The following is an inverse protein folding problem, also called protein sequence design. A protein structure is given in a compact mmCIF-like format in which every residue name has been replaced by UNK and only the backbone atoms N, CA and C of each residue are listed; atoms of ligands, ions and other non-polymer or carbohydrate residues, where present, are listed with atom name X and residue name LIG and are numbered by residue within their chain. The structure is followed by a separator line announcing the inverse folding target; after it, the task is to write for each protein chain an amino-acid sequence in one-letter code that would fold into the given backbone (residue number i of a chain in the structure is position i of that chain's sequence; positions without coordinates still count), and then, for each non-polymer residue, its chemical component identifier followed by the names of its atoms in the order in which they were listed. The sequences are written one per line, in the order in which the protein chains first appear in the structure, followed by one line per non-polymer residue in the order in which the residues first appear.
data_IF_524404645201
#
_entry.id   IF_524404645201
#
_cell.length_a   1.000
_cell.length_b   1.000
_cell.length_c   1.000
_cell.angle_alpha   90.00
_cell.angle_beta   90.00
_cell.angle_gamma   90.00
#
_symmetry.space_group_name_H-M   'P 1'
#
loop_
_entity.id
_entity.type
_entity.pdbx_description
1 polymer ?
#
# COMPACT_ATOMS: atom_id res chain seq x y z
N UNK A 1 40.81 39.86 -24.54
CA UNK A 1 40.62 40.22 -22.83
C UNK A 1 38.76 39.82 -23.25
N UNK A 2 38.68 38.32 -23.03
CA UNK A 2 37.01 38.23 -23.54
C UNK A 2 36.44 38.08 -22.53
N UNK A 3 35.71 38.72 -21.80
CA UNK A 3 34.65 38.80 -20.18
C UNK A 3 33.54 38.15 -20.92
N UNK A 4 33.60 36.63 -20.91
CA UNK A 4 32.05 35.54 -20.18
C UNK A 4 31.54 36.36 -19.52
N UNK A 5 30.21 36.25 -20.02
CA UNK A 5 29.26 36.91 -18.56
C UNK A 5 28.86 35.74 -17.44
N UNK A 6 29.06 35.96 -16.36
CA UNK A 6 28.34 35.11 -15.18
C UNK A 6 27.15 34.42 -15.26
N UNK A 7 26.52 33.54 -15.35
CA UNK A 7 25.46 33.11 -15.06
C UNK A 7 25.02 33.19 -14.04
N UNK A 8 24.09 33.89 -13.57
CA UNK A 8 23.51 34.38 -12.38
C UNK A 8 22.48 32.86 -11.94
N UNK A 9 23.15 31.82 -11.07
CA UNK A 9 21.82 30.85 -10.53
C UNK A 9 21.34 31.38 -9.72
N UNK A 10 20.01 31.52 -9.90
CA UNK A 10 19.30 31.88 -8.87
C UNK A 10 19.13 30.62 -8.12
N UNK A 11 19.26 31.39 -6.57
CA UNK A 11 19.16 30.31 -5.86
C UNK A 11 17.69 28.79 -5.68
N UNK A 12 18.05 27.87 -5.43
CA UNK A 12 17.14 26.42 -5.87
C UNK A 12 16.40 27.44 -3.94
N UNK A 13 14.54 27.40 -4.24
CA UNK A 13 13.95 28.43 -3.98
C UNK A 13 13.64 27.08 -2.68
N UNK A 14 14.21 26.85 -1.55
CA UNK A 14 13.70 25.81 -0.39
C UNK A 14 12.11 26.40 0.07
N UNK A 15 11.25 25.12 -0.44
CA UNK A 15 9.88 25.76 -0.60
C UNK A 15 9.52 25.86 1.30
N UNK A 16 8.72 26.88 1.37
CA UNK A 16 8.06 27.04 2.70
C UNK A 16 7.48 26.45 3.71
N UNK A 17 7.93 26.21 4.51
CA UNK A 17 7.04 25.33 5.35
C UNK A 17 5.81 24.63 5.06
N UNK A 18 4.78 25.58 4.87
CA UNK A 18 3.45 25.63 4.83
C UNK A 18 3.07 24.32 3.63
N UNK A 19 4.13 25.05 2.40
CA UNK A 19 3.61 24.17 1.41
C UNK A 19 4.45 22.72 1.40
N UNK A 20 5.22 22.61 2.67
CA UNK A 20 5.91 21.22 2.38
C UNK A 20 4.84 20.30 3.24
N UNK A 21 3.93 20.71 3.95
CA UNK A 21 2.59 20.55 4.90
C UNK A 21 1.76 19.92 3.82
N UNK A 22 1.43 21.02 3.20
CA UNK A 22 0.45 20.81 1.99
C UNK A 22 0.76 19.82 1.27
N UNK A 23 2.11 19.64 0.84
CA UNK A 23 2.30 18.53 -0.07
C UNK A 23 2.77 16.82 0.08
N UNK A 24 3.07 16.79 1.36
CA UNK A 24 2.60 15.38 2.07
C UNK A 24 1.64 15.09 2.58
N UNK A 25 0.56 15.91 2.71
CA UNK A 25 -0.85 15.41 2.51
C UNK A 25 -1.56 15.14 1.09
N UNK A 26 -0.94 15.78 0.08
CA UNK A 26 -1.43 15.50 -0.95
C UNK A 26 -0.43 14.23 -1.66
N UNK A 27 0.49 13.68 -0.94
CA UNK A 27 1.34 12.36 -1.81
C UNK A 27 0.38 11.36 -0.21
N UNK A 28 0.07 11.40 0.82
CA UNK A 28 -1.00 10.54 1.30
C UNK A 28 -2.02 10.57 0.85
N UNK A 29 -2.52 11.48 0.53
CA UNK A 29 -4.01 11.04 0.05
C UNK A 29 -3.94 10.46 -1.52
N UNK A 30 -2.85 10.59 -2.55
CA UNK A 30 -2.47 9.96 -3.60
C UNK A 30 -2.41 8.68 -3.30
N UNK A 31 -1.31 8.51 -2.32
CA UNK A 31 -0.75 7.08 -1.85
C UNK A 31 -2.72 5.81 -1.60
N UNK A 32 -3.16 6.57 -0.75
CA UNK A 32 -4.06 6.18 -0.62
C UNK A 32 -5.67 5.97 -1.64
N UNK A 33 -5.13 6.13 -2.65
CA UNK A 33 -5.81 6.27 -4.25
C UNK A 33 -6.44 4.97 -4.10
N UNK A 34 -5.90 4.18 -3.63
CA UNK A 34 -6.40 2.77 -4.10
C UNK A 34 -7.54 2.11 -2.80
N UNK A 35 -7.53 2.65 -1.92
CA UNK A 35 -8.04 2.03 -0.53
C UNK A 35 -9.88 2.70 -0.85
N UNK A 36 -10.82 1.81 -0.89
CA UNK A 36 -12.46 2.28 -0.77
C UNK A 36 -12.54 2.97 0.72
N UNK A 37 -12.92 4.05 0.63
CA UNK A 37 -13.13 4.98 2.07
C UNK A 37 -14.86 4.33 2.15
N UNK A 38 -14.83 3.72 2.32
CA UNK A 38 -16.17 2.84 2.75
C UNK A 38 -16.51 2.03 4.61
N UNK A 39 -17.15 2.80 5.00
CA UNK A 39 -17.38 2.54 6.33
C UNK A 39 -19.09 2.71 6.97
N UNK A 40 -19.89 2.28 8.03
CA UNK A 40 -19.82 1.07 8.79
C UNK A 40 -19.92 -0.62 7.92
N UNK A 41 -19.70 -1.32 8.07
CA UNK A 41 -19.21 -2.64 7.90
C UNK A 41 -20.47 -3.39 7.99
N UNK A 42 -21.49 -3.03 8.43
CA UNK A 42 -22.86 -3.80 9.34
C UNK A 42 -23.66 -2.78 8.49
N UNK A 43 -23.47 -2.06 7.82
CA UNK A 43 -24.63 -1.75 6.88
C UNK A 43 -24.67 -1.31 5.42
N UNK A 44 -23.66 -2.29 4.82
CA UNK A 44 -23.38 -2.18 3.57
C UNK A 44 -23.37 -3.92 3.03
N UNK A 45 -23.98 -4.70 2.59
CA UNK A 45 -24.20 -5.68 1.81
C UNK A 45 -23.32 -6.25 0.64
N UNK A 46 -22.50 -5.41 0.19
CA UNK A 46 -21.28 -5.52 -0.72
C UNK A 46 -20.79 -4.67 -0.70
N UNK A 47 -19.20 -4.55 -0.03
CA UNK A 47 -18.46 -3.68 0.04
C UNK A 47 -17.22 -4.22 -1.35
N UNK A 48 -17.12 -4.01 -2.70
CA UNK A 48 -16.51 -3.70 -3.66
C UNK A 48 -14.68 -3.36 -3.09
N UNK A 49 -13.57 -4.07 -2.58
CA UNK A 49 -12.65 -3.42 -2.27
C UNK A 49 -11.69 -3.17 -3.08
N UNK A 50 -12.42 -2.79 -4.35
CA UNK A 50 -11.36 -2.44 -5.52
C UNK A 50 -12.34 -1.35 -5.98
N UNK A 51 -13.37 -0.59 -5.05
CA UNK A 51 -14.17 0.86 -5.42
C UNK A 51 -13.30 2.11 -5.58
N UNK A 52 -11.84 2.15 -4.98
CA UNK A 52 -10.71 3.14 -4.74
C UNK A 52 -10.19 2.53 -6.56
N UNK A 53 -10.71 1.91 -7.25
CA UNK A 53 -10.18 1.56 -8.82
C UNK A 53 -11.18 1.06 -9.52
N UNK A 54 -11.94 2.20 -9.21
CA UNK A 54 -13.13 1.94 -11.02
C UNK A 54 -12.69 3.05 -11.81
N UNK A 55 -11.76 3.95 -12.05
CA UNK A 55 -11.46 4.59 -12.81
C UNK A 55 -10.59 4.00 -13.76
N UNK A 56 -10.10 2.87 -13.38
CA UNK A 56 -9.03 2.05 -13.90
C UNK A 56 -9.56 0.93 -15.13
N UNK A 57 -8.79 0.76 -15.87
CA UNK A 57 -8.96 -0.68 -16.30
C UNK A 57 -8.62 -1.48 -15.98
N UNK A 58 -10.18 -2.89 -15.81
CA UNK A 58 -10.09 -3.96 -14.90
C UNK A 58 -8.83 -4.45 -14.69
N UNK A 59 -8.46 -5.11 -15.65
CA UNK A 59 -6.59 -5.61 -15.66
C UNK A 59 -5.93 -4.60 -14.78
N UNK A 60 -5.92 -3.63 -15.03
CA UNK A 60 -4.76 -2.71 -14.06
C UNK A 60 -5.09 -2.63 -12.89
N UNK A 61 -6.50 -2.93 -12.78
CA UNK A 61 -7.31 -2.58 -10.97
C UNK A 61 -6.56 -3.97 -10.58
N UNK A 62 -7.14 -5.09 -11.24
CA UNK A 62 -6.24 -6.72 -10.76
C UNK A 62 -4.94 -6.61 -10.29
N UNK A 63 -4.58 -6.03 -11.56
CA UNK A 63 -2.83 -5.94 -10.92
C UNK A 63 -2.16 -4.97 -9.95
N UNK A 64 -2.98 -3.99 -9.87
CA UNK A 64 -2.87 -3.01 -8.45
C UNK A 64 -2.76 -4.08 -7.40
N UNK A 65 -3.95 -4.34 -7.39
CA UNK A 65 -5.00 -5.17 -6.68
C UNK A 65 -3.72 -6.71 -5.59
N UNK A 66 -3.32 -7.17 -6.99
CA UNK A 66 -2.35 -8.18 -6.83
C UNK A 66 -0.83 -7.80 -5.42
N UNK A 67 -0.51 -6.75 -6.64
CA UNK A 67 0.84 -6.43 -5.86
C UNK A 67 0.94 -5.73 -4.83
N UNK A 68 -0.32 -4.48 -4.22
CA UNK A 68 -0.43 -4.23 -3.16
C UNK A 68 -1.59 -4.74 -1.92
N UNK A 69 -2.26 -5.68 -2.26
CA UNK A 69 -2.89 -6.64 -1.07
C UNK A 69 -2.74 -7.59 -1.18
N UNK A 70 -2.26 -8.79 -2.31
CA UNK A 70 -2.01 -9.88 -2.42
C UNK A 70 -2.94 -10.30 -2.77
N UNK A 71 -3.96 -9.87 -3.11
CA UNK A 71 -5.51 -10.07 -3.91
C UNK A 71 -5.31 -10.62 -4.65
N UNK A 72 -6.25 -11.76 -4.92
CA UNK A 72 -6.68 -12.35 -6.40
C UNK A 72 -7.86 -11.88 -6.64
N UNK A 73 -8.46 -11.24 -7.71
CA UNK A 73 -9.58 -10.56 -8.24
C UNK A 73 -10.10 -11.35 -9.06
N UNK A 74 -9.85 -12.34 -9.77
CA UNK A 74 -10.06 -13.68 -10.54
C UNK A 74 -10.46 -14.62 -9.95
N UNK A 75 -11.11 -15.57 -10.56
CA UNK A 75 -11.12 -16.67 -10.18
C UNK A 75 -9.96 -17.55 -10.39
N UNK A 76 -9.24 -18.55 -10.34
CA UNK A 76 -8.22 -19.16 -10.47
C UNK A 76 -8.04 -20.25 -11.40
N UNK A 77 -7.43 -20.41 -12.21
CA UNK A 77 -7.41 -21.30 -13.21
C UNK A 77 -7.68 -23.27 -13.18
N UNK A 78 -7.67 -23.13 -11.85
CA UNK A 78 -8.85 -24.53 -11.52
C UNK A 78 -10.00 -24.35 -11.86
N UNK A 79 -10.71 -23.21 -11.40
CA UNK A 79 -12.15 -23.02 -11.16
C UNK A 79 -12.18 -22.71 -12.67
N UNK A 80 -11.22 -21.63 -13.68
CA UNK A 80 -11.75 -21.91 -15.22
C UNK A 80 -11.69 -22.81 -16.11
N UNK A 81 -10.61 -24.01 -15.73
CA UNK A 81 -11.17 -25.14 -16.44
C UNK A 81 -12.29 -26.03 -15.64
N UNK A 82 -12.61 -25.72 -14.83
CA UNK A 82 -13.78 -26.40 -14.15
C UNK A 82 -15.11 -25.64 -14.81
N UNK A 83 -15.09 -24.58 -15.09
CA UNK A 83 -16.06 -23.98 -16.24
C UNK A 83 -15.96 -24.70 -17.36
N UNK A 84 -14.59 -24.75 -17.94
CA UNK A 84 -14.69 -25.16 -19.31
C UNK A 84 -15.27 -26.60 -19.35
N UNK A 85 -14.42 -27.60 -18.61
CA UNK A 85 -15.23 -29.22 -18.64
C UNK A 85 -16.27 -29.03 -18.38
N UNK A 86 -17.72 -28.19 -17.91
CA UNK A 86 -18.74 -27.73 -17.90
C UNK A 86 -19.13 -27.50 -19.09
N UNK A 87 -18.79 -27.06 -19.99
CA UNK A 87 -19.02 -26.27 -21.02
C UNK A 87 -19.23 -24.52 -21.19
N UNK A 88 -19.06 -23.94 -19.54
CA UNK A 88 -19.53 -22.62 -19.45
C UNK A 88 -18.75 -21.78 -20.45
N UNK A 89 -17.47 -22.30 -20.25
CA UNK A 89 -16.12 -21.81 -21.55
C UNK A 89 -16.07 -22.52 -22.69
N UNK A 90 -16.36 -21.64 -23.62
CA UNK A 90 -16.13 -22.62 -24.78
C UNK A 90 -14.37 -22.53 -25.63
N UNK A 91 -13.92 -23.62 -26.55
CA UNK A 91 -12.56 -23.51 -27.33
C UNK A 91 -12.90 -22.41 -28.12
N UNK A 92 -13.91 -22.36 -28.87
CA UNK A 92 -14.02 -21.21 -29.71
C UNK A 92 -14.34 -19.48 -29.22
N UNK A 93 -14.78 -19.59 -27.77
CA UNK A 93 -14.60 -18.21 -27.12
C UNK A 93 -13.38 -18.16 -26.47
N UNK A 94 -12.65 -19.24 -26.45
CA UNK A 94 -11.05 -18.98 -26.11
C UNK A 94 -10.33 -18.42 -27.70
N UNK A 95 -10.86 -19.02 -28.07
CA UNK A 95 -10.15 -18.58 -29.22
C UNK A 95 -10.59 -17.43 -29.98
N UNK A 96 -11.64 -16.41 -29.97
CA UNK A 96 -12.22 -15.43 -30.03
C UNK A 96 -11.53 -14.80 -29.22
N UNK A 97 -11.43 -15.18 -27.70
CA UNK A 97 -10.59 -13.52 -27.04
C UNK A 97 -9.04 -14.09 -27.49
N UNK A 98 -8.05 -14.74 -27.90
CA UNK A 98 -6.79 -14.81 -28.14
C UNK A 98 -6.58 -13.89 -29.66
N UNK A 99 -7.88 -14.16 -30.37
CA UNK A 99 -7.62 -13.33 -31.48
C UNK A 99 -7.58 -12.03 -31.32
N UNK A 100 -8.66 -11.87 -30.22
CA UNK A 100 -9.22 -10.19 -30.11
C UNK A 100 -7.85 -9.27 -29.01
N UNK A 101 -7.23 -10.26 -28.03
CA UNK A 101 -6.47 -9.55 -27.02
C UNK A 101 -4.67 -10.16 -27.67
N UNK A 102 -4.61 -11.09 -28.70
CA UNK A 102 -2.97 -11.53 -29.34
C UNK A 102 -3.33 -11.47 -30.28
N UNK A 103 -3.72 -10.87 -31.20
CA UNK A 103 -3.80 -10.89 -32.54
C UNK A 103 -1.87 -10.97 -33.12
N UNK A 104 -0.94 -10.40 -32.58
CA UNK A 104 0.04 -11.00 -32.92
C UNK A 104 0.43 -12.37 -33.14
N UNK A 105 0.04 -12.90 -31.53
CA UNK A 105 0.03 -14.60 -31.95
C UNK A 105 -0.54 -15.69 -33.02
N UNK A 106 -1.55 -14.83 -33.61
CA UNK A 106 -2.08 -15.32 -34.69
C UNK A 106 -1.12 -15.37 -35.94
N UNK A 107 -0.14 -14.22 -35.96
CA UNK A 107 0.14 -13.65 -37.19
C UNK A 107 1.61 -14.59 -37.48
N UNK A 108 1.64 -15.02 -36.11
CA UNK A 108 2.73 -16.15 -36.15
C UNK A 108 3.11 -17.74 -36.78
N UNK A 109 3.67 -17.88 -37.71
CA UNK A 109 3.59 -19.21 -38.48
C UNK A 109 3.82 -19.88 -37.10
N UNK A 110 3.72 -21.50 -37.60
CA UNK A 110 3.61 -22.56 -36.91
C UNK A 110 4.92 -23.08 -36.04
N UNK A 111 4.79 -23.26 -34.85
CA UNK A 111 6.14 -23.12 -33.86
C UNK A 111 6.38 -24.86 -33.93
N UNK A 112 7.73 -24.83 -34.10
CA UNK A 112 8.78 -26.35 -33.83
C UNK A 112 9.01 -26.53 -32.97
N UNK A 113 8.13 -27.71 -32.11
CA UNK A 113 8.22 -28.14 -31.11
C UNK A 113 9.22 -29.79 -31.20
N UNK A 114 10.24 -30.00 -31.55
CA UNK A 114 11.14 -31.27 -31.19
C UNK A 114 10.95 -31.50 -33.25
N UNK A 115 9.83 -33.01 -33.59
CA UNK A 115 9.89 -33.20 -34.95
C UNK A 115 8.49 -32.50 -35.27
N UNK A 116 7.61 -31.91 -34.28
CA UNK A 116 6.08 -31.33 -34.66
C UNK A 116 5.72 -29.96 -34.83
N UNK A 117 5.46 -29.52 -35.78
CA UNK A 117 4.79 -28.15 -36.01
C UNK A 117 3.08 -28.20 -35.51
N UNK A 118 3.24 -27.21 -35.04
CA UNK A 118 1.93 -26.68 -34.27
C UNK A 118 1.52 -25.29 -34.53
N UNK A 119 0.53 -25.11 -34.21
CA UNK A 119 -0.41 -23.63 -34.45
C UNK A 119 -0.05 -22.96 -32.79
N UNK A 120 0.34 -22.03 -33.02
CA UNK A 120 0.37 -21.33 -31.78
C UNK A 120 -0.91 -20.94 -30.71
N UNK A 121 -2.19 -20.66 -31.52
CA UNK A 121 -3.68 -20.51 -30.79
C UNK A 121 -3.43 -22.08 -30.17
N UNK A 122 -2.86 -23.43 -31.01
CA UNK A 122 -3.35 -24.92 -30.40
C UNK A 122 -2.60 -25.18 -28.88
N UNK A 123 -1.33 -24.39 -29.09
CA UNK A 123 -0.51 -24.16 -28.11
C UNK A 123 -0.77 -23.30 -27.07
N UNK A 124 -1.53 -22.57 -27.33
CA UNK A 124 -1.96 -21.60 -25.93
C UNK A 124 -3.32 -22.21 -25.54
N UNK A 125 -4.31 -22.44 -26.45
CA UNK A 125 -5.33 -23.40 -25.53
C UNK A 125 -5.47 -24.11 -25.02
N UNK A 126 -4.18 -25.28 -25.60
CA UNK A 126 -4.09 -26.65 -24.75
C UNK A 126 -3.37 -26.53 -23.26
N UNK A 127 -2.35 -24.62 -23.55
CA UNK A 127 -1.53 -24.47 -22.01
C UNK A 127 -3.07 -23.88 -21.15
N UNK A 128 -3.69 -22.98 -21.45
CA UNK A 128 -5.41 -22.68 -20.54
C UNK A 128 -5.67 -23.82 -20.00
N UNK A 129 -6.44 -24.86 -20.96
CA UNK A 129 -6.66 -26.27 -20.63
C UNK A 129 -5.54 -26.97 -19.41
N UNK A 130 -4.67 -27.69 -19.65
CA UNK A 130 -3.94 -28.33 -19.03
C UNK A 130 -1.86 -27.60 -18.04
N UNK A 131 -2.22 -26.67 -19.00
CA UNK A 131 -0.83 -26.01 -18.47
C UNK A 131 -0.62 -26.07 -16.66
N UNK A 132 0.84 -25.31 -16.58
CA UNK A 132 0.88 -25.38 -15.17
C UNK A 132 0.43 -23.94 -14.87
N UNK A 133 -0.27 -24.00 -13.30
CA UNK A 133 -1.16 -23.17 -12.58
C UNK A 133 -0.27 -21.74 -12.74
N UNK A 134 -0.58 -20.39 -12.63
CA UNK A 134 0.21 -19.42 -11.77
C UNK A 134 0.57 -19.69 -10.15
N UNK A 135 1.19 -18.77 -9.96
CA UNK A 135 1.05 -19.03 -8.51
C UNK A 135 0.06 -17.52 -7.99
N UNK A 136 -0.20 -18.09 -7.00
CA UNK A 136 -0.92 -17.03 -6.42
C UNK A 136 -0.43 -15.71 -6.72
N UNK A 137 -1.36 -14.62 -6.74
CA UNK A 137 -0.63 -13.12 -6.40
C UNK A 137 -0.18 -12.91 -5.25
N UNK A 138 1.07 -12.25 -5.32
CA UNK A 138 1.41 -12.19 -3.64
C UNK A 138 2.07 -10.51 -3.70
N UNK A 139 1.65 -9.97 -2.78
CA UNK A 139 1.68 -8.37 -2.62
C UNK A 139 3.62 -8.52 -2.92
N UNK A 140 3.44 -7.61 -3.32
CA UNK A 140 4.98 -6.45 -3.92
C UNK A 140 5.53 -5.92 -3.34
N UNK A 141 4.82 -4.45 -2.44
CA UNK A 141 4.79 -3.58 -2.23
C UNK A 141 5.00 -3.51 -0.11
N UNK A 142 6.39 -3.68 -0.13
CA UNK A 142 6.57 -3.52 1.45
C UNK A 142 7.23 -2.44 2.17
N UNK A 143 7.15 -2.46 3.24
CA UNK A 143 7.73 -1.56 4.60
C UNK A 143 8.77 -2.20 4.37
N UNK A 144 9.83 -1.14 5.36
CA UNK A 144 11.35 -1.46 5.71
C UNK A 144 11.53 -2.49 6.63
N UNK A 145 10.35 -2.75 7.52
CA UNK A 145 10.42 -4.17 8.67
C UNK A 145 10.23 -5.16 7.96
N UNK A 146 9.24 -5.10 6.83
CA UNK A 146 8.70 -6.23 6.07
C UNK A 146 9.88 -6.68 5.67
N UNK A 147 10.95 -5.93 5.17
CA UNK A 147 12.08 -6.51 4.40
C UNK A 147 13.20 -6.85 5.48
N UNK A 148 13.09 -6.44 6.02
CA UNK A 148 14.38 -6.14 7.40
C UNK A 148 14.18 -6.91 8.40
N UNK A 149 12.95 -6.94 8.91
CA UNK A 149 12.79 -7.67 10.48
C UNK A 149 11.43 -8.07 10.79
N UNK A 150 10.97 -9.06 10.58
CA UNK A 150 9.35 -9.74 10.33
C UNK A 150 9.14 -9.56 11.53
N UNK A 151 9.77 -9.84 13.28
CA UNK A 151 9.15 -9.68 14.58
C UNK A 151 8.93 -8.04 14.63
N UNK A 152 9.26 -6.96 13.91
CA UNK A 152 8.59 -5.90 13.84
C UNK A 152 7.34 -5.46 13.08
N UNK A 153 6.95 -6.38 12.20
CA UNK A 153 6.34 -6.28 11.38
C UNK A 153 4.69 -6.54 12.32
N UNK A 154 4.75 -7.63 13.34
CA UNK A 154 3.96 -8.10 13.79
C UNK A 154 3.63 -7.04 15.25
N UNK A 155 4.89 -6.54 16.00
CA UNK A 155 4.57 -5.45 17.22
C UNK A 155 4.11 -4.34 16.18
N UNK A 156 4.44 -3.85 15.18
CA UNK A 156 4.12 -2.47 14.17
C UNK A 156 2.36 -2.63 13.83
N UNK A 157 2.23 -4.16 13.50
CA UNK A 157 0.35 -4.07 13.84
C UNK A 157 -0.29 -4.22 14.85
N UNK A 158 0.24 -4.87 15.85
CA UNK A 158 -0.70 -4.86 17.15
C UNK A 158 -0.55 -3.58 17.94
N UNK A 159 0.79 -2.84 17.74
CA UNK A 159 0.82 -1.30 18.29
C UNK A 159 -0.94 -0.48 17.42
N UNK A 160 -0.41 -0.39 15.85
CA UNK A 160 -1.44 0.33 15.16
C UNK A 160 -2.87 -0.38 15.77
N UNK A 161 -2.87 -1.28 15.66
CA UNK A 161 -4.50 -2.06 16.01
C UNK A 161 -5.16 -1.49 17.48
N UNK A 162 -4.21 -1.23 18.21
CA UNK A 162 -4.73 -1.22 19.88
C UNK A 162 -4.90 0.35 19.51
N UNK A 163 -4.21 0.83 19.17
CA UNK A 163 -4.26 2.53 19.46
C UNK A 163 -5.37 3.00 18.47
N UNK A 164 -5.80 2.76 17.43
CA UNK A 164 -6.82 2.68 16.17
C UNK A 164 -7.94 2.42 17.09
N UNK A 165 -8.03 1.13 17.60
CA UNK A 165 -9.50 0.64 18.15
C UNK A 165 -9.81 1.50 19.58
N UNK A 166 -8.48 2.14 20.14
CA UNK A 166 -9.02 2.87 21.70
C UNK A 166 -9.53 3.59 21.11
N UNK A 167 -9.27 4.94 19.79
CA UNK A 167 -9.37 5.72 19.48
C UNK A 167 -11.29 6.04 19.12
N UNK A 168 -10.96 5.08 17.95
CA UNK A 168 -12.18 4.54 17.01
C UNK A 168 -13.25 4.32 18.39
N UNK A 169 -13.22 3.78 19.27
CA UNK A 169 -13.90 3.23 20.16
C UNK A 169 -15.27 4.63 20.42
N UNK A 170 -16.60 3.92 20.04
CA UNK A 170 -17.70 4.65 20.22
C UNK A 170 -18.54 4.38 21.52
N UNK A 171 -17.30 4.19 22.58
CA UNK A 171 -17.88 3.79 23.74
C UNK A 171 -18.28 2.69 24.37
N UNK A 172 -17.80 1.58 23.82
CA UNK A 172 -17.80 0.24 23.90
C UNK A 172 -17.04 -0.20 25.54
N UNK A 173 -15.66 0.99 25.15
CA UNK A 173 -15.09 0.84 26.92
C UNK A 173 -15.48 1.46 27.51
N UNK A 174 -15.69 1.24 29.00
CA UNK A 174 -15.36 1.81 30.19
C UNK A 174 -14.58 3.01 29.90
N UNK A 175 -13.20 2.55 29.13
CA UNK A 175 -11.70 3.34 29.47
C UNK A 175 -11.91 4.37 28.50
N UNK A 176 -11.98 5.61 28.48
CA UNK A 176 -11.93 6.16 27.16
C UNK A 176 -10.20 6.82 26.89
N UNK A 177 -10.05 6.97 25.75
CA UNK A 177 -8.47 7.39 25.39
C UNK A 177 -8.40 8.72 26.25
N UNK A 178 -7.34 8.99 26.70
CA UNK A 178 -6.96 10.39 27.34
C UNK A 178 -6.46 11.29 26.08
N UNK A 179 -7.24 12.80 26.30
CA UNK A 179 -6.73 13.80 25.18
C UNK A 179 -7.08 13.25 23.86
N UNK A 180 -8.27 12.29 23.51
CA UNK A 180 -9.09 12.34 22.35
C UNK A 180 -9.31 12.97 21.73
N UNK A 181 -10.00 14.65 23.02
CA UNK A 181 -10.59 15.83 22.52
C UNK A 181 -9.36 16.64 21.23
N UNK A 182 -8.50 16.35 21.66
CA UNK A 182 -7.21 17.08 20.91
C UNK A 182 -6.88 16.04 19.65
N UNK A 183 -7.64 15.04 19.07
CA UNK A 183 -6.98 14.25 17.68
C UNK A 183 -6.54 13.48 18.21
N UNK A 184 -6.25 12.20 17.08
CA UNK A 184 -5.72 11.36 17.13
C UNK A 184 -4.26 11.16 17.66
N UNK A 185 -3.29 11.90 16.74
CA UNK A 185 -1.56 12.01 17.04
C UNK A 185 -1.55 12.90 18.23
N UNK A 186 -1.99 14.46 18.51
CA UNK A 186 -1.81 14.07 19.85
C UNK A 186 -1.94 13.72 21.50
N UNK A 187 -3.17 13.01 20.43
CA UNK A 187 -3.11 11.96 22.11
C UNK A 187 -2.53 10.63 22.17
N UNK A 188 -2.52 9.97 21.05
CA UNK A 188 -1.42 8.98 20.71
C UNK A 188 -0.30 9.31 20.87
N UNK A 189 0.56 10.19 20.86
CA UNK A 189 1.87 10.75 20.88
C UNK A 189 2.44 11.57 22.75
N UNK A 190 1.30 11.74 22.83
CA UNK A 190 1.20 11.88 24.41
C UNK A 190 1.60 10.73 25.66
N UNK A 191 0.46 9.40 24.72
CA UNK A 191 0.56 8.14 25.80
C UNK A 191 1.58 7.09 25.10
N UNK A 192 1.86 7.33 23.98
CA UNK A 192 2.62 5.90 23.36
C UNK A 192 3.84 5.47 24.03
N UNK A 193 4.97 7.35 24.97
CA UNK A 193 6.03 7.21 25.60
C UNK A 193 5.79 5.84 26.65
N UNK A 194 4.60 5.68 27.18
CA UNK A 194 4.09 4.72 28.51
C UNK A 194 3.80 3.79 28.19
N UNK A 195 3.84 3.55 26.63
CA UNK A 195 3.08 2.33 26.10
C UNK A 195 4.07 0.80 26.43
N UNK A 196 4.06 -0.06 27.64
CA UNK A 196 4.66 -1.00 27.95
C UNK A 196 5.14 -2.32 26.40
N UNK A 197 4.15 -2.48 25.50
CA UNK A 197 4.00 -3.03 24.33
C UNK A 197 5.53 -2.99 23.79
N UNK A 198 5.85 -1.53 23.46
CA UNK A 198 6.83 -1.42 23.12
C UNK A 198 8.32 -1.30 23.45
N UNK A 199 9.38 -1.94 22.94
CA UNK A 199 10.69 -1.17 23.84
C UNK A 199 11.06 -0.27 24.36
N UNK A 200 11.74 -0.23 25.63
CA UNK A 200 12.59 1.19 26.27
C UNK A 200 13.23 1.75 25.28
N UNK A 201 13.87 1.70 24.25
CA UNK A 201 14.65 2.41 23.41
C UNK A 201 13.69 2.75 22.29
N UNK A 202 12.54 2.02 21.87
CA UNK A 202 11.66 2.62 20.94
C UNK A 202 11.00 3.77 21.61
N UNK A 203 10.11 3.71 23.01
CA UNK A 203 9.68 4.85 23.49
C UNK A 203 10.48 6.16 23.97
N UNK A 204 11.26 5.43 24.45
CA UNK A 204 12.29 7.07 24.27
C UNK A 204 12.46 7.83 23.02
N UNK A 205 12.67 6.97 21.90
CA UNK A 205 12.84 7.73 20.57
C UNK A 205 11.59 8.61 19.98
N UNK A 206 9.82 8.26 20.39
CA UNK A 206 8.58 8.34 20.56
C UNK A 206 8.69 9.84 20.99
N UNK A 207 9.39 9.70 22.20
CA UNK A 207 9.35 10.97 22.99
C UNK A 207 9.40 12.49 22.32
N UNK A 208 10.42 12.23 21.33
CA UNK A 208 10.92 13.53 20.59
C UNK A 208 10.47 13.28 19.47
N UNK A 209 9.27 13.08 19.12
CA UNK A 209 8.26 13.11 18.09
C UNK A 209 7.78 14.75 18.15
N UNK A 210 7.68 15.31 16.81
CA UNK A 210 7.16 16.77 16.55
C UNK A 210 5.57 16.68 16.76
N UNK A 211 5.29 17.91 17.14
CA UNK A 211 4.00 18.15 17.78
C UNK A 211 2.94 18.00 16.20
N UNK A 212 3.24 18.19 15.02
CA UNK A 212 2.44 17.81 14.18
C UNK A 212 2.94 16.64 13.37
N UNK A 213 1.70 16.10 12.66
CA UNK A 213 1.61 14.50 12.25
C UNK A 213 2.77 14.67 11.48
N UNK A 214 2.67 15.33 10.11
CA UNK A 214 3.16 15.97 8.74
C UNK A 214 4.49 15.86 8.94
N UNK A 215 5.26 16.75 10.57
CA UNK A 215 6.80 16.56 10.75
C UNK A 215 6.72 14.83 10.85
N UNK A 216 5.94 14.29 11.66
CA UNK A 216 6.46 13.22 12.32
C UNK A 216 6.52 11.96 10.78
N UNK A 217 5.53 12.43 10.07
CA UNK A 217 5.80 11.48 8.68
C UNK A 217 6.86 11.73 7.85
N UNK A 218 7.59 13.09 7.97
CA UNK A 218 8.47 13.40 7.25
C UNK A 218 9.71 13.01 7.72
N UNK A 219 9.93 13.57 9.25
CA UNK A 219 11.14 12.62 10.07
C UNK A 219 11.40 11.67 9.88
N UNK A 220 10.36 10.69 9.67
CA UNK A 220 10.04 9.07 10.05
C UNK A 220 10.46 8.76 8.59
N UNK A 221 10.19 9.21 7.57
CA UNK A 221 10.58 8.96 5.97
C UNK A 221 11.97 9.37 5.27
N UNK A 222 12.47 10.63 6.16
CA UNK A 222 14.19 10.89 6.30
C UNK A 222 14.73 9.82 7.29
N UNK A 223 14.12 9.30 8.45
CA UNK A 223 15.23 8.35 8.81
C UNK A 223 15.38 6.91 8.74
N UNK A 224 14.29 6.35 8.04
CA UNK A 224 14.26 5.51 6.88
C UNK A 224 15.13 5.37 5.94
N UNK A 225 15.20 6.35 5.25
CA UNK A 225 15.84 7.02 4.60
C UNK A 225 15.20 6.46 2.78
N UNK A 226 14.11 6.68 3.26
CA UNK A 226 13.27 6.54 1.47
C UNK A 226 13.12 7.86 0.94
N UNK A 227 13.25 7.70 -0.32
CA UNK A 227 14.16 8.40 -1.42
C UNK A 227 12.57 8.82 -2.00
N UNK A 228 13.08 9.96 -2.51
CA UNK A 228 11.69 10.96 -3.10
C UNK A 228 10.79 10.48 -4.10
N UNK A 229 11.20 9.66 -4.84
CA UNK A 229 10.83 8.54 -6.03
C UNK A 229 10.02 7.59 -5.51
N UNK A 230 10.29 7.05 -4.30
CA UNK A 230 9.59 5.57 -3.68
C UNK A 230 8.47 5.98 -2.69
N UNK A 231 8.74 7.25 -2.38
CA UNK A 231 7.54 7.24 -1.28
C UNK A 231 6.39 7.03 -0.87
N UNK A 232 5.72 7.42 -2.56
CA UNK A 232 4.28 7.21 -2.58
C UNK A 232 4.28 5.73 -2.37
N UNK A 233 5.07 4.90 -3.12
CA UNK A 233 5.05 3.28 -2.76
C UNK A 233 5.01 2.78 -1.85
N UNK A 234 5.36 3.54 -0.51
CA UNK A 234 5.99 3.45 0.63
C UNK A 234 4.84 3.57 1.77
N UNK A 235 4.22 4.69 0.83
CA UNK A 235 3.41 4.99 2.04
C UNK A 235 2.57 4.20 1.24
N UNK A 236 1.80 3.85 0.31
CA UNK A 236 0.83 2.69 -0.05
C UNK A 236 1.20 1.09 1.05
N UNK A 237 3.02 0.82 1.09
CA UNK A 237 3.09 -0.44 1.32
C UNK A 237 2.19 -0.40 3.17
N UNK A 238 2.21 1.11 3.89
CA UNK A 238 1.81 1.24 5.04
C UNK A 238 0.30 0.99 5.27
N UNK A 239 -0.32 1.51 4.20
CA UNK A 239 -1.86 1.35 3.93
C UNK A 239 -2.19 -0.29 3.91
N UNK A 240 -1.70 -0.59 3.14
CA UNK A 240 -1.40 -1.85 2.63
C UNK A 240 -1.51 -3.11 3.81
N UNK A 241 -0.85 -2.76 4.92
CA UNK A 241 -0.34 -3.67 6.17
C UNK A 241 -2.04 -3.78 6.75
N UNK A 242 -2.67 -2.92 7.16
CA UNK A 242 -3.98 -3.14 7.51
C UNK A 242 -5.24 -2.21 6.53
N UNK A 243 -5.23 -2.77 5.95
CA UNK A 243 -6.16 -2.12 4.94
C UNK A 243 -7.54 -1.37 5.37
N UNK A 244 -8.30 -2.43 6.17
CA UNK A 244 -9.37 -2.16 6.42
C UNK A 244 -9.40 -0.90 7.74
N UNK A 245 -8.18 -0.71 8.55
CA UNK A 245 -8.59 -0.02 9.13
C UNK A 245 -8.17 1.58 9.10
N UNK A 246 -6.95 1.85 7.61
CA UNK A 246 -6.77 2.12 6.81
C UNK A 246 -8.26 2.91 5.79
N UNK A 247 -8.71 1.82 5.41
CA UNK A 247 -10.05 2.48 4.54
C UNK A 247 -10.81 3.24 5.06
N UNK A 248 -11.11 2.92 6.72
CA UNK A 248 -11.81 2.92 7.95
C UNK A 248 -11.36 4.66 8.17
N UNK A 249 -10.25 4.70 8.68
CA UNK A 249 -9.70 6.04 9.09
C UNK A 249 -9.73 6.71 7.10
N UNK A 250 -9.43 6.47 6.71
CA UNK A 250 -9.74 7.63 5.37
C UNK A 250 -11.18 7.80 5.13
N UNK A 251 -12.34 7.25 5.55
CA UNK A 251 -13.66 7.21 5.63
C UNK A 251 -13.59 8.63 6.94
N UNK A 252 -13.44 8.65 7.67
CA UNK A 252 -13.36 8.77 8.97
C UNK A 252 -12.84 10.62 8.40
N UNK A 253 -11.63 10.66 8.18
CA UNK A 253 -10.96 11.93 7.54
C UNK A 253 -12.39 12.72 6.33
N UNK A 254 -13.28 12.04 6.16
CA UNK A 254 -13.75 12.67 5.09
C UNK A 254 -14.96 13.34 5.93
N UNK A 255 -14.83 13.14 7.31
CA UNK A 255 -16.40 13.58 8.21
C UNK A 255 -15.58 14.95 8.70
N UNK A 256 -16.47 15.60 9.17
CA UNK A 256 -16.00 17.00 9.91
C UNK A 256 -15.87 16.09 11.43
N UNK A 257 -14.94 17.00 12.26
CA UNK A 257 -14.63 16.36 13.81
C UNK A 257 -14.28 15.03 14.24
N UNK A 258 -14.36 14.48 13.13
CA UNK A 258 -13.60 13.10 13.32
C UNK A 258 -12.68 12.74 13.93
N UNK A 259 -11.51 13.72 14.11
CA UNK A 259 -10.36 13.81 15.01
C UNK A 259 -9.17 12.76 14.48
N UNK A 260 -9.37 12.36 13.70
CA UNK A 260 -8.35 11.32 13.23
C UNK A 260 -8.65 11.52 11.39
N UNK A 261 -7.29 11.45 10.42
CA UNK A 261 -7.14 11.16 9.13
C UNK A 261 -5.71 9.71 8.77
N UNK A 262 -5.42 9.93 7.61
CA UNK A 262 -4.45 8.73 7.15
C UNK A 262 -3.58 9.64 7.47
N UNK A 263 -3.00 10.55 7.66
CA UNK A 263 -1.49 10.98 8.21
C UNK A 263 -1.52 11.10 9.24
N UNK A 264 -2.56 10.78 9.89
CA UNK A 264 -2.22 10.59 11.60
C UNK A 264 -1.89 9.29 11.95
N UNK A 265 -2.40 8.41 10.98
CA UNK A 265 -2.36 6.79 10.69
C UNK A 265 -0.56 6.11 10.32
N UNK A 266 -0.37 7.04 9.31
CA UNK A 266 0.90 7.38 8.63
C UNK A 266 1.98 7.52 9.39
N UNK A 267 1.49 8.56 10.49
CA UNK A 267 2.85 9.55 11.58
C UNK A 267 3.04 8.34 12.44
N UNK A 268 1.58 7.53 12.97
CA UNK A 268 2.27 6.39 13.96
C UNK A 268 2.53 5.65 13.81
N UNK A 269 2.59 4.86 12.21
CA UNK A 269 3.25 3.87 11.77
C UNK A 269 4.54 3.77 11.32
N UNK A 270 4.98 5.41 10.35
CA UNK A 270 5.96 5.64 9.87
C UNK A 270 7.54 5.74 11.47
N UNK A 271 6.41 6.48 12.51
CA UNK A 271 7.79 6.91 13.36
C UNK A 271 7.96 5.65 14.58
N UNK A 272 6.77 4.71 14.79
CA UNK A 272 7.20 3.52 15.69
C UNK A 272 7.95 2.79 14.51
N UNK A 273 7.74 2.38 13.62
CA UNK A 273 8.90 2.14 12.20
C UNK A 273 10.32 2.50 12.57
N UNK A 274 10.33 3.66 12.04
CA UNK A 274 11.85 3.98 12.32
C UNK A 274 12.59 4.29 13.85
N UNK A 275 11.57 4.46 14.77
CA UNK A 275 11.92 4.47 16.33
C UNK A 275 12.57 2.73 16.34
N UNK A 276 11.82 1.92 15.95
CA UNK A 276 12.27 0.38 16.32
C UNK A 276 13.29 -0.20 15.49
N UNK A 277 13.37 -0.02 14.35
CA UNK A 277 14.65 -0.17 13.21
C UNK A 277 16.01 0.88 13.72
N UNK A 278 16.04 1.93 14.82
CA UNK A 278 16.87 2.93 14.35
C UNK A 278 18.09 2.36 15.41
N UNK A 279 19.10 1.95 14.74
CA UNK A 279 20.58 1.21 15.26
C UNK A 279 20.50 -0.17 15.17
N UNK A 280 19.58 -0.60 14.25
CA UNK A 280 19.58 -2.32 13.38
C UNK A 280 20.43 -2.53 12.22
N UNK A 281 19.95 -1.06 11.31
CA UNK A 281 19.91 -1.24 10.22
C UNK A 281 20.51 0.23 9.65
N UNK A 282 21.93 0.38 8.77
CA UNK A 282 22.04 1.79 7.94
C UNK A 282 20.37 2.32 7.39
N UNK A 283 20.68 3.99 7.75
CA UNK A 283 19.88 4.82 6.98
C UNK A 283 19.77 4.27 5.36
N UNK A 284 18.73 3.79 5.13
CA UNK A 284 18.04 3.23 3.71
C UNK A 284 18.62 1.90 3.32
N UNK A 285 19.30 1.12 4.42
CA UNK A 285 19.25 -0.22 3.68
C UNK A 285 18.43 -1.06 3.25
N UNK A 286 17.02 -0.35 3.42
CA UNK A 286 15.70 -1.39 2.96
C UNK A 286 15.58 -0.76 1.28
N UNK A 287 16.23 -0.04 0.60
CA UNK A 287 15.92 0.66 -0.89
C UNK A 287 17.03 -0.06 -1.77
N UNK A 288 18.58 -0.32 -0.65
CA UNK A 288 19.52 -0.52 -1.36
C UNK A 288 19.73 -2.14 -1.95
N UNK A 289 18.60 -3.17 -1.44
CA UNK A 289 18.73 -4.38 -1.55
C UNK A 289 16.92 -4.82 -2.45
N UNK A 290 16.26 -3.87 -3.34
CA UNK A 290 15.18 -3.61 -4.01
C UNK A 290 15.38 -3.29 -5.46
#
# INVERSE_FOLDING_TARGET
MTTSPATDLAPDAVPDVSTQLAAVRTEIADAAGFLAPTWPLADFIAVNPLSGLLDRPFAEAATIAADLLGARVTPDETWLRDAWRHGRITDDGLRAVLARRHPAALRQGPLTLGNRAYDPVELLVADLHQGVTGPPPRRQVHTAAEALAPDVVALLNTHTIQWCAAFLDEGQSTWRMPGRDRGFYPAWRALATHDATLPRPVRARLWHLPERAEHAVLEALAALGVPDNQRTRYLQAHLACLPGFAAHIRWQGQRPDSGIDLVDYLALRLATEAATLAGTHSHGTAWASA
#
